data_IF_306314525916
#
_entry.id   IF_306314525916
#
_cell.length_a   1.000
_cell.length_b   1.000
_cell.length_c   1.000
_cell.angle_alpha   90.00
_cell.angle_beta   90.00
_cell.angle_gamma   90.00
#
_symmetry.space_group_name_H-M   'P 1'
#
loop_
_entity.id
_entity.type
_entity.pdbx_description
1 polymer ?
#
# COMPACT_ATOMS: atom_id res chain seq x y z
N UNK A 1 -41.01 54.29 8.02
CA UNK A 1 -39.91 54.13 7.25
C UNK A 1 -38.63 53.79 7.70
N UNK A 2 -38.51 52.96 8.72
CA UNK A 2 -37.51 52.46 9.46
C UNK A 2 -36.56 51.27 8.75
N UNK A 3 -35.13 52.00 9.37
CA UNK A 3 -34.12 51.43 9.06
C UNK A 3 -33.22 50.38 9.53
N UNK A 4 -32.84 49.50 9.25
CA UNK A 4 -32.56 48.63 9.85
C UNK A 4 -31.34 48.19 9.68
N UNK A 5 -30.34 48.37 10.38
CA UNK A 5 -28.82 48.68 9.81
C UNK A 5 -28.54 47.04 10.75
N UNK A 6 -28.02 46.15 9.72
CA UNK A 6 -27.43 44.99 9.58
C UNK A 6 -26.18 44.59 9.98
N UNK A 7 -25.70 44.85 11.05
CA UNK A 7 -24.15 44.55 11.67
C UNK A 7 -23.86 42.86 10.90
N UNK A 8 -23.00 42.73 10.01
CA UNK A 8 -22.44 42.06 9.59
C UNK A 8 -21.13 41.86 10.61
N UNK A 9 -21.09 41.02 11.77
CA UNK A 9 -20.19 39.89 12.47
C UNK A 9 -19.24 39.26 11.65
N UNK A 10 -18.06 39.70 11.14
CA UNK A 10 -17.32 38.52 10.47
C UNK A 10 -16.20 37.80 11.41
N UNK A 11 -16.49 36.88 12.07
CA UNK A 11 -16.09 35.78 12.52
C UNK A 11 -14.96 35.39 11.90
N UNK A 12 -13.69 36.22 11.58
CA UNK A 12 -12.57 35.56 11.20
C UNK A 12 -11.89 34.90 12.25
N UNK A 13 -12.05 33.40 12.27
CA UNK A 13 -11.37 32.37 12.31
C UNK A 13 -10.29 32.25 12.61
N UNK A 14 -9.43 32.91 13.67
CA UNK A 14 -7.65 33.02 13.47
C UNK A 14 -7.28 31.04 13.89
N UNK A 15 -6.77 30.99 12.75
CA UNK A 15 -5.89 30.03 12.52
C UNK A 15 -5.01 30.33 12.93
N UNK A 16 -4.43 29.67 14.44
CA UNK A 16 -3.15 29.73 15.49
C UNK A 16 -2.00 28.87 14.73
N UNK A 17 -1.39 29.73 13.87
CA UNK A 17 0.22 29.24 13.34
C UNK A 17 1.35 28.92 13.75
N UNK A 18 0.87 28.07 14.96
CA UNK A 18 2.53 27.39 15.25
C UNK A 18 3.37 26.82 14.37
N UNK A 19 4.35 27.22 14.24
CA UNK A 19 5.57 26.84 13.78
C UNK A 19 5.90 25.39 13.77
N UNK A 20 6.21 24.31 13.16
CA UNK A 20 5.98 23.21 12.89
C UNK A 20 7.40 22.92 14.32
N UNK A 21 8.12 23.51 14.34
CA UNK A 21 9.44 23.52 15.35
C UNK A 21 9.24 23.27 16.53
N UNK A 22 7.77 23.91 17.25
CA UNK A 22 7.48 24.18 18.41
C UNK A 22 5.98 23.23 18.71
N UNK A 23 5.71 23.00 17.88
CA UNK A 23 4.77 21.39 18.32
C UNK A 23 5.65 20.30 19.13
N UNK A 24 5.04 20.13 20.18
CA UNK A 24 5.87 19.24 21.00
C UNK A 24 4.96 17.88 20.51
N UNK A 25 5.41 16.25 21.08
CA UNK A 25 4.94 15.39 20.33
C UNK A 25 3.50 15.25 21.16
N UNK A 26 2.45 15.04 20.02
CA UNK A 26 1.11 14.64 20.73
C UNK A 26 1.63 13.55 22.01
N UNK A 27 0.62 13.93 23.22
CA UNK A 27 0.68 12.79 23.97
C UNK A 27 -0.55 11.83 24.01
N UNK A 28 -1.43 12.29 23.11
CA UNK A 28 -2.63 11.06 22.93
C UNK A 28 -3.39 11.30 21.39
N UNK A 29 -3.86 10.27 20.32
CA UNK A 29 -3.99 10.84 19.36
C UNK A 29 -5.20 9.88 19.57
N UNK A 30 -6.47 10.22 18.57
CA UNK A 30 -7.61 9.48 18.21
C UNK A 30 -7.43 9.61 16.54
N UNK A 31 -8.22 8.17 16.54
CA UNK A 31 -7.57 7.84 14.82
C UNK A 31 -9.40 7.31 14.54
N UNK A 32 -9.63 7.55 13.21
CA UNK A 32 -11.06 7.08 12.96
C UNK A 32 -10.88 6.48 11.66
N UNK A 33 -11.29 5.20 11.99
CA UNK A 33 -11.17 4.14 11.47
C UNK A 33 -10.34 2.93 11.50
N UNK A 34 -10.68 1.89 11.98
CA UNK A 34 -10.06 0.42 12.03
C UNK A 34 -9.97 -0.65 10.82
N UNK A 35 -9.64 -0.17 10.23
CA UNK A 35 -9.02 -0.70 8.87
C UNK A 35 -7.74 -0.56 9.10
N UNK A 36 -7.09 -1.71 8.04
CA UNK A 36 -5.27 -1.67 8.01
C UNK A 36 -4.62 -0.70 8.34
N UNK A 37 -4.94 0.72 7.65
CA UNK A 37 -4.14 2.00 7.95
C UNK A 37 -4.13 2.10 9.11
N UNK A 38 -5.67 2.40 9.69
CA UNK A 38 -5.63 2.86 10.97
C UNK A 38 -5.34 1.84 12.17
N UNK A 39 -5.17 0.88 11.87
CA UNK A 39 -4.71 -0.05 13.11
C UNK A 39 -3.48 -0.31 13.14
N UNK A 40 -2.42 -0.07 12.06
CA UNK A 40 -1.44 0.00 11.68
C UNK A 40 -0.89 1.42 12.15
N UNK A 41 -1.21 2.51 12.13
CA UNK A 41 -0.60 3.80 12.26
C UNK A 41 -0.84 3.70 13.75
N UNK A 42 -1.79 2.92 14.48
CA UNK A 42 -2.32 2.77 15.79
C UNK A 42 -1.51 2.43 16.62
N UNK A 43 -0.28 1.05 16.08
CA UNK A 43 0.17 0.31 16.48
C UNK A 43 1.54 0.82 16.41
N UNK A 44 1.59 2.01 15.24
CA UNK A 44 3.11 2.17 15.59
C UNK A 44 3.24 3.85 16.21
N UNK A 45 2.15 4.14 16.53
CA UNK A 45 2.21 5.14 17.67
C UNK A 45 2.17 4.67 19.01
N UNK A 46 1.83 3.81 19.11
CA UNK A 46 1.70 2.49 20.42
C UNK A 46 2.93 2.06 20.85
N UNK A 47 3.76 1.98 19.77
CA UNK A 47 5.17 1.21 20.56
C UNK A 47 6.02 2.91 20.51
N UNK A 48 5.85 4.06 19.74
CA UNK A 48 6.75 5.28 20.35
C UNK A 48 6.12 5.82 21.80
N UNK A 49 5.11 5.33 22.40
CA UNK A 49 4.78 5.81 23.51
C UNK A 49 3.63 6.91 23.63
N UNK A 50 2.86 7.09 22.68
CA UNK A 50 1.87 7.32 22.15
C UNK A 50 0.48 7.06 22.58
N UNK A 51 0.09 7.37 23.45
CA UNK A 51 -1.74 7.25 23.85
C UNK A 51 -2.52 6.85 22.47
N UNK A 52 -3.42 6.17 22.02
CA UNK A 52 -3.99 5.97 21.03
C UNK A 52 -5.11 5.41 21.26
N UNK A 53 -6.27 6.28 20.84
CA UNK A 53 -8.03 5.81 20.59
C UNK A 53 -8.35 5.51 19.26
N UNK A 54 -8.59 4.23 18.84
CA UNK A 54 -8.89 4.20 17.68
C UNK A 54 -11.06 3.57 17.68
N UNK A 55 -11.53 4.60 16.93
CA UNK A 55 -13.28 5.12 16.83
C UNK A 55 -13.23 4.32 15.60
N UNK A 56 -14.83 3.16 15.20
CA UNK A 56 -14.88 2.53 14.32
C UNK A 56 -16.18 1.69 14.52
N UNK A 57 -17.23 2.21 14.21
CA UNK A 57 -18.71 1.13 14.50
C UNK A 57 -18.40 -0.35 13.86
N UNK A 58 -17.81 -0.39 12.67
CA UNK A 58 -17.17 -1.97 12.43
C UNK A 58 -15.91 -2.07 12.63
N UNK A 59 -14.95 -2.80 13.25
CA UNK A 59 -13.65 -2.39 13.04
C UNK A 59 -13.27 -3.74 12.07
N UNK A 60 -12.14 -3.46 11.39
CA UNK A 60 -11.90 -4.97 10.63
C UNK A 60 -12.99 -5.01 9.64
N UNK A 61 -13.61 -4.41 9.00
CA UNK A 61 -14.89 -4.70 7.76
C UNK A 61 -14.34 -3.96 6.50
N UNK A 62 -15.38 -4.00 5.70
CA UNK A 62 -15.01 -3.24 4.26
C UNK A 62 -13.46 -3.90 3.36
N UNK A 63 -12.72 -2.92 3.22
CA UNK A 63 -11.71 -3.22 1.92
C UNK A 63 -10.41 -3.86 2.78
N UNK A 64 -10.48 -3.62 3.68
CA UNK A 64 -9.46 -4.58 4.59
C UNK A 64 -9.55 -6.07 4.69
N UNK A 65 -11.47 -6.56 4.95
CA UNK A 65 -11.79 -7.41 5.29
C UNK A 65 -12.11 -8.38 3.89
N UNK A 66 -12.38 -7.59 2.68
CA UNK A 66 -12.05 -8.06 1.29
C UNK A 66 -10.71 -8.33 0.88
N UNK A 67 -9.51 -7.97 1.55
CA UNK A 67 -8.23 -7.62 1.07
C UNK A 67 -7.83 -9.36 0.52
N UNK A 68 -7.26 -9.42 -0.42
CA UNK A 68 -6.47 -10.75 -1.32
C UNK A 68 -5.00 -10.84 -0.47
N UNK A 69 -4.95 -9.68 0.59
CA UNK A 69 -3.53 -9.77 1.47
C UNK A 69 -2.35 -9.92 -0.01
N UNK A 70 -2.29 -9.38 -1.32
CA UNK A 70 -1.37 -8.68 -2.64
C UNK A 70 -0.90 -7.81 -1.78
N UNK A 71 0.92 -7.70 -1.48
CA UNK A 71 2.20 -6.88 -1.57
C UNK A 71 3.22 -6.90 -3.40
N UNK A 72 1.99 -6.01 -3.88
CA UNK A 72 2.68 -6.11 -5.05
C UNK A 72 2.77 -5.05 -5.78
N UNK A 73 4.08 -3.88 -4.98
CA UNK A 73 4.77 -2.83 -5.48
C UNK A 73 5.52 -2.35 -6.86
N UNK A 74 5.08 -3.61 -7.64
CA UNK A 74 5.99 -3.47 -9.04
C UNK A 74 5.06 -3.82 -9.74
N UNK A 75 4.24 -5.00 -9.62
CA UNK A 75 3.33 -5.72 -11.02
C UNK A 75 1.96 -4.53 -11.05
N UNK A 76 1.94 -4.00 -9.87
CA UNK A 76 0.72 -2.93 -9.98
C UNK A 76 0.89 -1.54 -10.38
N UNK A 77 2.24 -1.40 -11.38
CA UNK A 77 3.44 -0.20 -11.99
C UNK A 77 1.85 -0.01 -12.66
N UNK A 78 1.35 1.59 -12.89
CA UNK A 78 0.70 1.57 -14.49
C UNK A 78 1.24 2.99 -14.46
N UNK A 79 0.91 3.31 -15.92
CA UNK A 79 2.16 4.45 -16.62
C UNK A 79 1.48 6.18 -16.51
N UNK A 80 0.26 5.37 -15.23
CA UNK A 80 -0.27 7.05 -15.44
C UNK A 80 -0.21 8.05 -13.51
N UNK A 81 0.62 7.20 -12.82
CA UNK A 81 0.79 7.19 -11.54
C UNK A 81 2.25 7.48 -11.31
N UNK A 82 3.06 7.94 -11.71
CA UNK A 82 4.55 8.18 -11.65
C UNK A 82 4.85 8.59 -10.06
N UNK A 83 3.95 9.38 -9.19
CA UNK A 83 4.15 9.78 -8.08
C UNK A 83 3.77 8.91 -7.02
N UNK A 84 3.16 7.99 -7.14
CA UNK A 84 3.04 6.62 -6.64
C UNK A 84 4.08 5.91 -6.39
N UNK A 85 4.94 5.87 -7.22
CA UNK A 85 6.14 4.53 -7.48
C UNK A 85 6.64 4.46 -6.31
N UNK A 86 7.54 5.50 -5.97
CA UNK A 86 8.35 5.76 -4.87
C UNK A 86 7.96 5.22 -3.48
N UNK A 87 6.48 5.84 -3.29
CA UNK A 87 5.74 5.15 -2.05
C UNK A 87 5.94 3.45 -2.13
N UNK A 88 5.39 3.11 -3.04
CA UNK A 88 5.38 1.79 -3.37
C UNK A 88 6.23 0.67 -2.82
N UNK A 89 7.46 1.12 -3.53
CA UNK A 89 8.83 0.45 -3.49
C UNK A 89 9.57 0.50 -1.85
N UNK A 90 9.31 2.24 -1.65
CA UNK A 90 9.85 2.14 -0.18
C UNK A 90 8.66 1.37 0.69
N UNK A 91 7.52 1.21 0.32
CA UNK A 91 6.53 0.21 1.17
C UNK A 91 6.84 -1.55 1.09
N UNK A 92 7.45 -1.99 0.28
CA UNK A 92 7.39 -3.20 -0.19
C UNK A 92 9.25 -3.00 0.53
N UNK A 93 10.08 -2.10 0.38
CA UNK A 93 11.41 -2.37 1.27
C UNK A 93 10.92 -2.94 2.02
N UNK A 94 10.43 -1.56 3.25
CA UNK A 94 10.04 -2.06 4.65
C UNK A 94 9.00 -3.26 5.02
N UNK A 95 9.07 -3.75 4.05
CA UNK A 95 7.63 -4.74 4.83
C UNK A 95 7.70 -5.74 5.74
N UNK A 96 9.01 -6.45 4.70
CA UNK A 96 9.59 -7.59 5.73
C UNK A 96 9.78 -7.31 7.26
N UNK A 97 10.66 -6.74 7.23
CA UNK A 97 10.82 -6.08 9.17
C UNK A 97 9.49 -5.38 9.50
N UNK A 98 8.79 -4.75 8.97
CA UNK A 98 7.15 -4.48 9.69
C UNK A 98 6.67 -5.83 9.60
N UNK A 99 6.38 -6.66 8.96
CA UNK A 99 6.04 -7.60 9.61
C UNK A 99 6.41 -8.64 10.48
N UNK A 100 7.91 -8.81 10.31
CA UNK A 100 7.98 -9.48 11.22
C UNK A 100 8.11 -8.80 12.97
N UNK A 101 8.03 -7.33 12.84
CA UNK A 101 7.94 -6.89 14.06
C UNK A 101 6.31 -6.95 15.00
N UNK A 102 5.42 -7.34 13.65
CA UNK A 102 3.97 -7.22 14.41
C UNK A 102 3.95 -8.92 14.59
N UNK A 103 4.18 -9.88 13.89
CA UNK A 103 4.26 -11.43 14.35
C UNK A 103 5.32 -11.75 15.60
N UNK A 104 6.43 -10.50 16.24
CA UNK A 104 6.82 -10.92 17.40
C UNK A 104 5.88 -9.85 18.38
N UNK A 105 5.35 -9.02 18.01
CA UNK A 105 4.15 -8.21 19.03
C UNK A 105 2.79 -9.30 19.34
N UNK A 106 2.82 -10.00 18.03
CA UNK A 106 1.30 -10.96 18.43
C UNK A 106 1.48 -12.06 19.31
N UNK A 107 2.89 -12.83 18.88
CA UNK A 107 3.59 -13.52 19.80
C UNK A 107 2.88 -14.96 18.18
N UNK A 108 2.72 -14.99 17.16
CA UNK A 108 2.39 -15.54 16.19
C UNK A 108 2.56 -15.32 14.71
N UNK A 109 2.84 -15.86 13.85
CA UNK A 109 3.18 -16.15 12.15
C UNK A 109 1.61 -14.96 11.74
N UNK A 110 1.95 -14.39 11.20
CA UNK A 110 1.06 -13.20 10.80
C UNK A 110 0.76 -13.71 8.75
N UNK A 111 1.16 -15.02 8.44
CA UNK A 111 1.18 -15.04 7.41
C UNK A 111 2.03 -14.21 6.23
N UNK A 112 2.97 -13.92 6.42
CA UNK A 112 3.48 -13.26 5.36
C UNK A 112 4.64 -13.90 4.63
N UNK A 113 4.48 -14.25 3.14
CA UNK A 113 5.30 -14.88 2.67
C UNK A 113 5.80 -14.19 1.21
N UNK A 114 7.50 -14.69 1.56
CA UNK A 114 8.03 -14.00 0.02
C UNK A 114 7.44 -15.01 -1.27
N UNK A 115 6.95 -14.21 -1.71
CA UNK A 115 6.58 -14.87 -3.28
C UNK A 115 7.43 -14.00 -4.20
N UNK A 116 7.26 -14.28 -5.36
CA UNK A 116 6.77 -13.44 -6.70
C UNK A 116 5.67 -13.64 -7.43
N UNK A 117 5.37 -12.54 -8.68
CA UNK A 117 4.51 -12.91 -9.31
C UNK A 117 4.81 -12.62 -10.73
N UNK A 118 4.03 -13.82 -11.27
CA UNK A 118 4.44 -13.88 -12.71
C UNK A 118 2.97 -13.40 -13.72
N UNK A 119 3.74 -12.16 -14.28
CA UNK A 119 3.20 -11.53 -15.30
C UNK A 119 2.74 -12.06 -16.73
N UNK A 120 1.61 -12.63 -17.27
CA UNK A 120 1.97 -13.46 -18.29
C UNK A 120 0.76 -12.83 -19.45
N UNK A 121 1.38 -13.00 -20.42
CA UNK A 121 0.64 -12.39 -21.88
C UNK A 121 -0.12 -13.19 -22.74
N UNK A 122 -1.34 -13.16 -22.87
CA UNK A 122 -2.13 -14.40 -23.20
C UNK A 122 -1.96 -13.98 -25.20
N UNK A 123 -1.39 -12.92 -25.63
CA UNK A 123 -1.54 -13.04 -27.09
C UNK A 123 -0.35 -11.98 -27.67
N UNK A 124 -0.09 -11.16 -28.92
CA UNK A 124 0.67 -11.08 -29.22
C UNK A 124 0.59 -9.04 -28.56
N UNK A 125 -0.43 -9.17 -28.40
CA UNK A 125 -0.72 -7.40 -28.20
C UNK A 125 -0.42 -7.44 -26.44
N UNK A 126 -0.73 -8.13 -25.75
CA UNK A 126 -0.19 -7.87 -24.14
C UNK A 126 1.33 -8.65 -24.00
N UNK A 127 1.70 -9.08 -24.95
CA UNK A 127 3.10 -9.12 -24.96
C UNK A 127 3.59 -7.98 -24.87
N UNK A 128 2.89 -7.07 -26.41
CA UNK A 128 3.77 -6.04 -26.35
C UNK A 128 3.61 -5.25 -25.08
N UNK A 129 2.63 -5.05 -25.07
CA UNK A 129 2.15 -4.38 -23.42
C UNK A 129 2.97 -4.61 -22.64
N UNK A 130 3.15 -6.06 -22.59
CA UNK A 130 4.50 -6.34 -20.76
C UNK A 130 5.79 -5.49 -21.01
N UNK A 131 6.03 -5.96 -22.43
CA UNK A 131 7.36 -5.23 -22.92
C UNK A 131 7.53 -3.93 -22.61
N UNK A 132 6.80 -2.87 -22.84
CA UNK A 132 6.75 -1.38 -22.80
C UNK A 132 6.49 -1.43 -21.07
N UNK A 133 5.70 -2.27 -20.44
CA UNK A 133 6.01 -1.95 -18.73
C UNK A 133 7.01 -2.73 -18.27
N UNK A 134 7.69 -3.78 -18.89
CA UNK A 134 8.77 -4.25 -17.94
C UNK A 134 9.93 -2.36 -18.45
N UNK A 135 10.25 -2.33 -19.62
CA UNK A 135 10.90 -1.36 -19.48
C UNK A 135 10.72 -0.08 -18.68
N UNK A 136 9.59 0.58 -18.41
CA UNK A 136 8.78 1.30 -17.55
C UNK A 136 9.72 1.01 -15.84
N UNK A 137 8.89 -0.01 -15.93
CA UNK A 137 9.81 -0.36 -14.43
C UNK A 137 11.10 -0.66 -14.44
N UNK A 138 11.79 -1.19 -15.28
CA UNK A 138 13.44 -1.07 -15.38
C UNK A 138 14.06 0.18 -15.15
N UNK A 139 13.22 1.29 -15.91
CA UNK A 139 13.77 3.07 -16.00
C UNK A 139 13.14 3.65 -14.45
N UNK A 140 12.54 3.07 -13.82
CA UNK A 140 12.42 3.27 -12.27
C UNK A 140 12.75 1.98 -11.69
N UNK A 141 13.59 1.43 -11.64
CA UNK A 141 15.12 0.62 -10.84
C UNK A 141 13.94 -0.38 -10.00
N UNK A 142 12.97 -0.93 -10.49
CA UNK A 142 12.46 -2.04 -10.39
C UNK A 142 12.95 -3.12 -10.77
N UNK A 143 12.87 -4.66 -10.23
CA UNK A 143 13.43 -5.43 -10.75
C UNK A 143 12.32 -6.36 -11.46
N UNK A 144 12.60 -6.88 -12.27
CA UNK A 144 11.97 -7.63 -13.45
C UNK A 144 12.14 -8.25 -14.25
N UNK A 145 12.00 -9.56 -14.24
CA UNK A 145 12.74 -10.59 -14.70
C UNK A 145 11.93 -10.92 -15.93
N UNK A 146 12.45 -10.98 -17.42
CA UNK A 146 11.80 -11.59 -18.66
C UNK A 146 12.01 -12.89 -18.67
N UNK A 147 11.15 -14.16 -18.85
CA UNK A 147 11.77 -15.70 -18.45
C UNK A 147 10.79 -15.97 -19.72
N UNK A 148 11.29 -17.30 -19.83
CA UNK A 148 10.27 -18.11 -21.27
C UNK A 148 9.18 -18.54 -20.65
N UNK A 149 8.43 -18.48 -21.60
CA UNK A 149 7.11 -18.87 -21.03
C UNK A 149 7.52 -20.56 -20.59
N UNK A 150 7.94 -21.50 -21.17
CA UNK A 150 8.59 -22.56 -20.62
C UNK A 150 9.17 -22.63 -19.01
N UNK A 151 9.83 -21.74 -18.88
CA UNK A 151 10.05 -21.21 -17.19
C UNK A 151 9.24 -21.28 -16.72
N UNK A 152 8.31 -20.10 -17.12
CA UNK A 152 7.00 -19.89 -16.40
C UNK A 152 5.65 -21.00 -16.27
N UNK A 153 5.82 -22.43 -17.07
CA UNK A 153 5.00 -23.56 -16.87
C UNK A 153 5.51 -24.29 -16.22
N UNK A 154 6.90 -24.39 -15.68
CA UNK A 154 7.73 -25.57 -15.05
C UNK A 154 7.62 -24.54 -13.56
N UNK A 155 7.46 -23.23 -13.18
CA UNK A 155 7.46 -23.11 -12.02
C UNK A 155 5.32 -22.85 -12.17
N UNK A 156 4.44 -22.87 -12.53
CA UNK A 156 3.01 -22.22 -12.27
C UNK A 156 2.47 -23.28 -13.69
N UNK A 157 2.84 -24.82 -13.55
CA UNK A 157 1.62 -25.88 -13.80
C UNK A 157 0.64 -25.56 -14.65
N UNK A 158 -0.34 -25.03 -13.75
CA UNK A 158 -1.57 -24.24 -14.55
C UNK A 158 -2.02 -23.63 -15.40
N UNK A 159 -0.44 -22.60 -15.73
CA UNK A 159 -0.66 -21.96 -17.27
C UNK A 159 -0.89 -22.34 -18.12
N UNK A 160 -1.87 -21.84 -18.50
CA UNK A 160 -2.76 -22.49 -19.88
C UNK A 160 -1.69 -22.54 -21.44
N UNK A 161 -2.42 -23.14 -22.36
CA UNK A 161 -1.58 -23.05 -23.49
C UNK A 161 -1.37 -21.48 -24.21
N UNK A 162 -2.17 -20.92 -24.09
CA UNK A 162 -2.63 -19.24 -24.14
C UNK A 162 -1.18 -18.31 -23.99
N UNK A 163 -0.31 -18.84 -23.02
CA UNK A 163 0.53 -18.03 -22.66
C UNK A 163 1.86 -17.91 -23.55
N UNK A 164 2.11 -16.43 -24.34
CA UNK A 164 2.81 -16.33 -25.39
C UNK A 164 3.88 -15.34 -24.96
N UNK A 165 3.82 -15.20 -23.19
CA UNK A 165 5.27 -14.25 -23.11
C UNK A 165 5.11 -14.23 -21.73
N UNK A 166 6.19 -13.84 -20.94
CA UNK A 166 6.26 -14.22 -19.41
C UNK A 166 7.28 -12.77 -18.62
N UNK A 167 6.84 -12.22 -17.33
CA UNK A 167 7.87 -11.66 -16.83
C UNK A 167 7.92 -12.24 -15.46
N UNK A 168 9.06 -12.20 -14.36
CA UNK A 168 8.88 -13.10 -12.48
C UNK A 168 9.61 -11.73 -12.36
N UNK A 169 8.15 -11.09 -10.93
CA UNK A 169 8.73 -10.26 -10.73
C UNK A 169 9.00 -10.52 -9.23
N UNK A 170 10.11 -10.52 -8.41
CA UNK A 170 10.70 -11.30 -7.21
C UNK A 170 10.12 -10.49 -6.14
N UNK A 171 10.30 -9.05 -6.25
CA UNK A 171 9.49 -7.99 -5.18
C UNK A 171 8.23 -8.03 -4.86
N UNK A 172 7.52 -8.94 -5.27
CA UNK A 172 5.52 -8.58 -4.97
C UNK A 172 5.51 -10.50 -4.16
N UNK A 173 5.42 -9.68 -3.01
CA UNK A 173 4.94 -10.69 -1.81
C UNK A 173 3.61 -10.90 -1.51
N UNK A 174 3.21 -11.85 -0.46
CA UNK A 174 2.18 -11.80 0.31
C UNK A 174 1.71 -11.71 1.33
N UNK A 175 0.76 -11.53 2.25
CA UNK A 175 0.21 -11.45 3.62
C UNK A 175 -1.19 -12.20 3.99
N UNK A 176 -1.57 -12.82 4.72
CA UNK A 176 -2.41 -13.20 5.31
C UNK A 176 -3.50 -11.97 5.80
N UNK A 177 -4.40 -11.58 5.33
CA UNK A 177 -5.27 -9.87 5.63
C UNK A 177 -6.52 -10.58 6.69
N UNK A 178 -6.47 -11.69 7.46
CA UNK A 178 -7.22 -11.90 8.01
C UNK A 178 -6.31 -12.67 9.55
#
# INVERSE_FOLDING_TARGET
>A
VGHVDTKSHNHAAETSTIPPSERGRPSSVVIAGAGIIGLTTAWRLRRRGIEVTVLDDAPVSGASFAAAGMLAPVSEVIWDQPTLYPLMVESGRIYRDFAAAIAHDVGHDIGYLESSTFVCAGDSADRQTLNELLELQHRMGMTVNRISVSQARAAEPALGPGCVGAVDIPGDHQVDPR
#
